data_IF_524849010854
#
_entry.id   IF_524849010854
#
_cell.length_a   1.000
_cell.length_b   1.000
_cell.length_c   1.000
_cell.angle_alpha   90.00
_cell.angle_beta   90.00
_cell.angle_gamma   90.00
#
_symmetry.space_group_name_H-M   'P 1'
#
loop_
_entity.id
_entity.type
_entity.pdbx_description
1 polymer ?
#
# COMPACT_ATOMS: atom_id res chain seq x y z
N UNK A 1 2.51 10.46 12.28
CA UNK A 1 2.12 11.76 12.28
C UNK A 1 1.60 11.16 10.78
N UNK A 2 0.39 12.04 9.85
CA UNK A 2 -0.06 11.31 8.59
C UNK A 2 0.96 11.42 7.69
N UNK A 3 1.14 10.18 6.99
CA UNK A 3 2.51 11.06 5.42
C UNK A 3 1.91 11.37 4.52
N UNK A 4 1.52 12.13 4.58
CA UNK A 4 1.05 13.21 3.93
C UNK A 4 1.99 13.25 1.99
N UNK A 5 2.90 12.68 1.82
CA UNK A 5 3.88 12.66 0.91
C UNK A 5 3.49 11.21 0.06
N UNK A 6 3.26 10.43 0.91
CA UNK A 6 2.44 8.90 0.40
C UNK A 6 0.85 9.74 0.16
N UNK A 7 0.20 9.78 1.09
CA UNK A 7 -1.34 10.12 1.14
C UNK A 7 -1.32 10.86 -0.23
N UNK A 8 -1.00 12.09 -0.84
CA UNK A 8 -1.10 12.87 -1.99
C UNK A 8 -0.80 12.31 -3.14
N UNK A 9 0.32 11.21 -3.50
CA UNK A 9 0.27 11.06 -4.41
C UNK A 9 -0.27 9.54 -4.88
N UNK A 10 -0.81 8.67 -4.07
CA UNK A 10 -1.91 7.51 -3.85
C UNK A 10 -3.12 8.65 -4.14
N UNK A 11 -3.50 9.35 -3.87
CA UNK A 11 -4.78 10.29 -4.09
C UNK A 11 -4.64 10.79 -5.74
N UNK A 12 -3.31 11.54 -6.09
CA UNK A 12 -3.47 11.88 -7.19
C UNK A 12 -3.07 10.91 -8.52
N UNK A 13 -2.66 9.70 -8.06
CA UNK A 13 -2.91 8.22 -8.63
C UNK A 13 -4.17 7.86 -8.76
N UNK A 14 -4.79 7.69 -8.14
CA UNK A 14 -6.33 7.02 -7.66
C UNK A 14 -7.37 8.04 -8.96
N UNK A 15 -7.36 9.53 -8.68
CA UNK A 15 -7.64 10.17 -9.45
C UNK A 15 -7.53 9.89 -10.90
N UNK A 16 -6.43 9.92 -11.78
CA UNK A 16 -6.27 9.52 -12.83
C UNK A 16 -6.37 8.19 -12.94
N UNK A 17 -6.96 7.44 -12.39
CA UNK A 17 -7.17 5.69 -12.06
C UNK A 17 -8.49 5.26 -11.81
N UNK A 18 -9.75 5.81 -11.60
CA UNK A 18 -10.97 5.83 -10.98
C UNK A 18 -11.50 4.64 -11.19
N UNK A 19 -11.30 3.92 -12.19
CA UNK A 19 -11.56 2.24 -12.08
C UNK A 19 -10.39 1.27 -11.65
N UNK A 20 -9.70 1.76 -10.53
CA UNK A 20 -8.71 0.69 -10.03
C UNK A 20 -9.54 1.27 -8.68
N UNK A 21 -9.95 1.95 -8.12
CA UNK A 21 -10.52 2.41 -7.04
C UNK A 21 -12.32 1.65 -7.07
N UNK A 22 -13.01 1.29 -7.75
CA UNK A 22 -13.90 0.31 -7.84
C UNK A 22 -13.51 -0.90 -8.16
N UNK A 23 -12.51 -1.54 -8.35
CA UNK A 23 -11.88 -2.81 -8.45
C UNK A 23 -11.66 -3.08 -6.84
N UNK A 24 -10.85 -1.82 -6.57
CA UNK A 24 -10.53 -2.46 -5.41
C UNK A 24 -11.35 -2.34 -4.22
N UNK A 25 -12.51 -1.88 -4.07
CA UNK A 25 -13.89 -1.26 -3.57
C UNK A 25 -14.44 -2.98 -3.46
N UNK A 26 -14.76 -3.54 -4.70
CA UNK A 26 -15.20 -4.92 -5.50
C UNK A 26 -14.45 -6.33 -4.65
N UNK A 27 -13.13 -5.64 -4.00
CA UNK A 27 -12.22 -6.77 -3.92
C UNK A 27 -12.47 -6.82 -1.86
N UNK A 28 -12.89 -5.40 -1.76
CA UNK A 28 -13.07 -5.21 0.11
C UNK A 28 -14.31 -6.27 0.44
N UNK A 29 -14.63 -6.42 1.63
CA UNK A 29 -15.47 -6.88 2.52
C UNK A 29 -16.64 -5.57 3.09
N UNK A 30 -15.78 -4.25 2.60
CA UNK A 30 -16.59 -3.03 3.58
C UNK A 30 -17.68 -3.05 3.16
N UNK A 31 -18.59 -2.26 3.75
CA UNK A 31 -19.98 -2.03 3.88
C UNK A 31 -20.16 -1.03 3.14
N UNK A 32 -20.61 -0.50 2.46
CA UNK A 32 -21.11 1.19 1.51
C UNK A 32 -20.72 2.19 2.23
N UNK A 33 -21.20 1.97 3.66
CA UNK A 33 -21.29 2.92 5.10
C UNK A 33 -20.14 3.44 5.34
N UNK A 34 -19.06 2.74 5.22
CA UNK A 34 -17.81 2.98 5.79
C UNK A 34 -16.84 4.17 4.69
N UNK A 35 -17.32 4.45 3.62
CA UNK A 35 -16.84 4.70 2.17
C UNK A 35 -16.52 6.19 2.24
N UNK A 36 -16.46 6.75 3.80
CA UNK A 36 -16.60 8.24 3.58
C UNK A 36 -15.23 8.31 3.72
N UNK A 37 -14.61 8.99 2.47
CA UNK A 37 -13.83 9.53 1.54
C UNK A 37 -12.14 9.79 2.07
N UNK A 38 -11.56 8.42 2.59
CA UNK A 38 -9.83 8.40 2.55
C UNK A 38 -10.19 7.11 1.75
N UNK A 39 -8.93 7.43 0.64
CA UNK A 39 -8.50 6.68 -0.08
C UNK A 39 -7.43 5.58 0.41
N UNK A 40 -6.47 6.16 1.66
CA UNK A 40 -5.99 5.52 2.60
C UNK A 40 -6.76 4.48 2.79
N UNK A 41 -7.86 4.42 3.42
CA UNK A 41 -8.92 3.04 4.78
C UNK A 41 -8.89 1.90 3.48
N UNK A 42 -9.52 2.75 1.57
CA UNK A 42 -10.19 1.32 0.68
C UNK A 42 -8.55 1.06 0.38
N UNK A 43 -7.72 1.52 0.37
CA UNK A 43 -5.94 1.20 0.02
C UNK A 43 -5.45 -0.14 1.16
N UNK A 44 -5.60 0.27 1.85
CA UNK A 44 -5.06 -0.55 3.36
C UNK A 44 -6.18 -1.97 3.18
N UNK A 45 -7.59 -1.71 3.49
CA UNK A 45 -8.28 -2.73 3.46
C UNK A 45 -8.03 -3.72 2.30
N UNK A 46 -8.11 -3.34 1.07
CA UNK A 46 -7.81 -3.74 -0.27
C UNK A 46 -6.45 -4.36 -0.36
N UNK A 47 -5.54 -3.72 0.06
CA UNK A 47 -4.10 -4.41 0.29
C UNK A 47 -4.10 -6.05 1.13
N UNK A 48 -5.13 -5.64 2.59
CA UNK A 48 -4.95 -6.25 3.41
C UNK A 48 -5.34 -7.82 3.16
N UNK A 49 -6.88 -7.79 1.85
CA UNK A 49 -7.11 -8.90 1.36
C UNK A 49 -6.55 -9.59 0.07
N UNK A 50 -5.82 -8.76 -0.28
CA UNK A 50 -4.51 -9.34 -1.22
C UNK A 50 -3.20 -9.76 -0.75
N UNK A 51 -3.02 -10.09 0.85
CA UNK A 51 -2.23 -10.62 1.51
C UNK A 51 -1.21 -9.64 1.92
N UNK A 52 -1.57 -8.28 2.19
CA UNK A 52 -0.52 -7.17 2.77
C UNK A 52 -0.80 -7.14 4.39
N UNK A 53 -0.02 -7.23 4.73
CA UNK A 53 -0.17 -7.88 6.27
C UNK A 53 -0.12 -6.75 7.17
N UNK A 54 0.99 -6.24 7.17
CA UNK A 54 1.08 -4.13 7.56
C UNK A 54 1.74 -3.69 7.34
N UNK A 55 1.69 -2.25 6.49
CA UNK A 55 2.42 -0.86 6.35
C UNK A 55 3.13 -0.19 7.65
N UNK A 56 3.92 -0.08 7.66
CA UNK A 56 4.57 1.36 8.76
C UNK A 56 4.88 2.29 7.50
N UNK A 57 4.08 3.60 7.39
CA UNK A 57 4.28 4.60 6.36
C UNK A 57 4.17 5.65 7.25
N UNK A 58 4.00 5.82 8.84
CA UNK A 58 3.52 7.05 9.89
C UNK A 58 4.30 7.18 10.57
N UNK A 59 4.66 6.29 11.58
CA UNK A 59 6.26 6.33 12.68
C UNK A 59 7.44 6.09 12.18
N UNK A 60 7.95 6.93 12.64
CA UNK A 60 9.75 6.23 12.93
C UNK A 60 9.62 5.27 13.81
N UNK A 61 10.91 4.11 13.40
CA UNK A 61 10.51 3.05 13.64
C UNK A 61 12.37 2.60 14.83
N UNK A 62 12.90 3.47 14.54
CA UNK A 62 14.41 3.26 15.26
C UNK A 62 14.85 4.55 16.33
N UNK A 63 15.43 4.14 17.07
CA UNK A 63 15.90 4.50 18.24
C UNK A 63 16.86 6.02 18.08
N UNK A 64 17.09 6.36 16.66
CA UNK A 64 17.65 8.02 16.42
C UNK A 64 16.41 8.40 15.74
N UNK A 65 14.98 8.52 15.85
CA UNK A 65 13.73 8.69 15.18
C UNK A 65 13.80 8.99 13.09
N UNK A 66 15.19 7.85 13.38
CA UNK A 66 14.80 7.59 11.63
C UNK A 66 13.73 6.83 11.32
N UNK A 67 12.95 7.04 9.99
CA UNK A 67 12.22 6.65 9.39
C UNK A 67 12.71 5.41 8.49
N UNK A 68 12.78 3.96 9.03
CA UNK A 68 12.56 2.61 8.27
C UNK A 68 10.56 2.38 8.44
N UNK A 69 10.53 2.47 6.49
CA UNK A 69 9.02 1.89 6.30
C UNK A 69 9.25 0.34 6.22
N UNK A 70 8.48 -0.29 6.31
CA UNK A 70 8.19 -1.94 6.44
C UNK A 70 6.84 -1.94 5.15
N UNK A 71 6.17 -3.32 4.79
CA UNK A 71 5.58 -3.70 4.51
C UNK A 71 5.58 -5.42 4.86
N UNK A 72 4.89 -5.71 5.54
CA UNK A 72 5.04 -7.20 5.93
C UNK A 72 3.62 -7.92 4.77
N UNK A 73 3.94 -8.76 4.02
CA UNK A 73 3.19 -9.56 2.97
C UNK A 73 3.24 -11.10 3.33
N UNK A 74 1.93 -11.67 3.49
CA UNK A 74 1.42 -13.16 3.50
C UNK A 74 2.11 -14.10 2.45
N UNK A 75 2.48 -15.12 3.00
CA UNK A 75 3.17 -16.20 2.09
C UNK A 75 2.63 -16.18 0.19
N UNK A 76 1.02 -16.16 0.46
CA UNK A 76 0.56 -15.79 -1.22
C UNK A 76 0.14 -14.68 -1.45
N UNK A 77 1.17 -13.67 -0.74
CA UNK A 77 0.30 -12.08 -1.42
C UNK A 77 0.35 -12.33 -2.94
N UNK A 78 -0.63 -11.38 -3.53
CA UNK A 78 -0.64 -10.43 -4.75
C UNK A 78 0.65 -10.60 -5.93
N UNK A 79 1.45 -9.50 -5.15
CA UNK A 79 2.77 -9.29 -5.53
C UNK A 79 3.83 -10.56 -5.47
N UNK A 80 3.41 -11.75 -4.90
CA UNK A 80 4.28 -12.54 -4.75
C UNK A 80 5.99 -12.64 -4.14
N UNK A 81 5.61 -11.69 -3.40
CA UNK A 81 6.70 -11.42 -2.31
C UNK A 81 6.89 -11.73 -1.07
N UNK A 82 7.96 -12.49 -0.54
CA UNK A 82 8.28 -12.89 1.03
C UNK A 82 8.14 -12.00 2.09
N UNK A 83 8.65 -10.35 2.07
CA UNK A 83 9.11 -9.63 2.35
C UNK A 83 9.46 -8.50 1.54
N UNK A 84 8.83 -6.96 2.21
CA UNK A 84 8.57 -5.63 1.71
C UNK A 84 9.10 -4.90 2.42
N UNK A 85 9.98 -4.35 1.47
CA UNK A 85 10.81 -2.42 1.69
C UNK A 85 11.73 -2.93 2.65
N UNK A 86 11.59 -3.52 3.60
CA UNK A 86 12.79 -2.98 4.56
C UNK A 86 14.25 -3.66 3.79
N UNK A 87 14.65 -4.00 2.88
CA UNK A 87 15.80 -3.86 2.18
C UNK A 87 16.07 -2.88 1.06
N UNK A 88 15.09 -1.85 1.36
CA UNK A 88 15.53 -0.78 0.56
C UNK A 88 15.98 0.57 1.07
N UNK A 89 16.00 0.19 2.24
CA UNK A 89 16.58 1.52 3.09
C UNK A 89 17.85 1.01 3.98
N UNK A 90 17.91 -0.55 3.98
CA UNK A 90 19.41 -0.79 5.04
C UNK A 90 20.38 -0.22 4.81
N UNK A 91 20.76 0.67 4.25
CA UNK A 91 21.66 1.22 3.94
C UNK A 91 21.96 2.78 4.22
N UNK A 92 20.71 3.19 4.39
CA UNK A 92 21.06 4.60 4.67
C UNK A 92 19.16 5.08 5.55
N UNK A 93 19.35 5.97 6.44
CA UNK A 93 18.20 6.42 6.57
C UNK A 93 17.31 7.47 6.30
N UNK A 94 15.96 7.46 5.81
CA UNK A 94 15.25 8.14 4.63
C UNK A 94 14.41 9.17 5.84
N UNK A 95 14.25 10.63 4.93
CA UNK A 95 13.24 11.47 5.39
C UNK A 95 11.94 10.96 5.29
N UNK A 96 11.17 11.26 6.10
CA UNK A 96 9.71 11.19 6.17
C UNK A 96 8.97 11.49 4.29
N UNK A 97 9.58 12.51 3.95
CA UNK A 97 9.35 12.65 2.26
C UNK A 97 9.75 11.61 1.82
N UNK A 98 11.27 11.04 1.75
CA UNK A 98 11.93 10.26 0.83
C UNK A 98 10.81 8.84 0.61
N UNK A 99 10.67 8.35 1.86
CA UNK A 99 10.12 7.29 2.24
C UNK A 99 8.73 6.94 1.83
N UNK A 100 8.04 8.64 2.05
CA UNK A 100 6.63 8.26 1.73
C UNK A 100 6.44 8.44 -0.33
N UNK A 101 7.13 8.94 -0.22
CA UNK A 101 7.25 9.20 -2.32
C UNK A 101 7.65 7.40 -3.09
N UNK A 102 8.54 7.06 -1.79
CA UNK A 102 9.65 6.01 -2.42
C UNK A 102 8.56 4.63 -2.47
N UNK A 103 7.36 5.03 -1.49
CA UNK A 103 6.55 3.58 -0.71
C UNK A 103 5.01 3.82 -1.37
N UNK A 104 5.12 5.21 -2.00
CA UNK A 104 3.47 5.60 -3.12
C UNK A 104 3.97 5.12 -4.33
N UNK A 105 5.58 5.23 -5.14
CA UNK A 105 6.19 4.53 -5.90
C UNK A 105 5.95 3.33 -5.95
N UNK A 106 6.54 2.40 -5.36
CA UNK A 106 5.91 1.22 -5.06
C UNK A 106 4.58 0.74 -5.19
N UNK A 107 3.72 1.14 -4.31
CA UNK A 107 2.45 0.73 -4.84
C UNK A 107 1.99 1.06 -5.74
N UNK A 108 1.95 1.83 -6.57
CA UNK A 108 1.66 2.84 -7.46
C UNK A 108 2.12 1.29 -9.01
N UNK A 109 3.45 1.39 -8.43
CA UNK A 109 3.89 0.29 -9.80
C UNK A 109 3.39 -1.46 -9.78
N UNK A 110 3.16 -1.60 -8.51
CA UNK A 110 2.38 -3.27 -8.35
C UNK A 110 0.72 -3.31 -8.59
N UNK A 111 0.31 -1.88 -8.34
CA UNK A 111 -1.08 -1.82 -8.73
C UNK A 111 -0.95 -1.97 -9.75
N UNK A 112 -1.05 -0.60 -10.96
CA UNK A 112 -0.27 -0.69 -12.41
C UNK A 112 -0.47 -2.06 -13.49
N UNK A 113 0.76 -2.80 -12.06
CA UNK A 113 0.98 -4.67 -12.47
C UNK A 113 0.16 -5.06 -12.92
N UNK A 114 -0.83 -5.30 -11.46
CA UNK A 114 -1.87 -6.50 -11.34
C UNK A 114 -3.15 -6.02 -12.37
N UNK A 115 -3.11 -4.44 -12.50
CA UNK A 115 -4.56 -4.44 -13.41
C UNK A 115 -3.71 -4.49 -14.95
N UNK A 116 -2.96 -4.46 -15.47
CA UNK A 116 -2.33 -4.50 -16.40
C UNK A 116 -2.18 -6.22 -17.31
N UNK A 117 -2.57 -6.90 -15.84
CA UNK A 117 -2.06 -8.28 -16.26
C UNK A 117 -3.25 -9.34 -15.52
N UNK A 118 -4.62 -8.52 -15.50
CA UNK A 118 -5.82 -9.34 -15.29
C UNK A 118 -5.76 -10.32 -13.74
N UNK A 119 -4.60 -9.69 -12.95
CA UNK A 119 -4.49 -10.69 -12.19
C UNK A 119 -5.47 -10.08 -10.61
N UNK A 120 -6.90 -10.62 -10.58
CA UNK A 120 -7.78 -9.71 -9.72
C UNK A 120 -8.57 -10.76 -9.25
N UNK A 121 -8.22 -11.45 -8.77
CA UNK A 121 -8.68 -12.35 -7.83
C UNK A 121 -8.27 -12.36 -6.47
N UNK A 122 -8.84 -12.13 -5.76
CA UNK A 122 -8.71 -12.04 -4.23
C UNK A 122 -8.17 -13.63 -3.71
N UNK A 123 -7.13 -13.47 -2.67
CA UNK A 123 -6.47 -14.75 -2.15
C UNK A 123 -7.99 -15.81 -1.80
N UNK A 124 -8.12 -17.12 -2.40
CA UNK A 124 -8.97 -18.00 -1.53
C UNK A 124 -8.66 -18.04 -0.26
N UNK A 125 -9.60 -17.37 0.81
CA UNK A 125 -9.95 -18.09 1.96
C UNK A 125 -9.74 -19.63 2.11
N UNK A 126 -7.99 -20.25 2.00
CA UNK A 126 -8.08 -21.49 2.54
C UNK A 126 -8.86 -21.56 4.07
#
# INVERSE_FOLDING_TARGET
>A
MNNKYFEKKMEDFFKSNPHLIDLLKNHTNINDNYFDNSYEFILEESLFSYGILSINIHNPSDILNKFSPYIRFSKNNIFNEEEGFYYLFHDAPVTLKQAGEKMADYFISKLTFITNNHFIKPLSKS
#
